data_IF_951463160955
#
_entry.id   IF_951463160955
#
_cell.length_a   1.000
_cell.length_b   1.000
_cell.length_c   1.000
_cell.angle_alpha   90.00
_cell.angle_beta   90.00
_cell.angle_gamma   90.00
#
_symmetry.space_group_name_H-M   'P 1'
#
loop_
_entity.id
_entity.type
_entity.pdbx_description
1 polymer ?
#
# COMPACT_ATOMS: atom_id res chain seq x y z
N UNK A 1 3.45 -6.59 14.46
CA UNK A 1 2.52 -6.30 13.24
C UNK A 1 2.49 -5.31 12.11
N UNK A 2 3.24 -3.85 12.42
CA UNK A 2 3.55 -3.00 11.69
C UNK A 2 4.73 -3.39 10.83
N UNK A 3 5.62 -4.06 11.75
CA UNK A 3 7.03 -3.96 10.92
C UNK A 3 6.65 -5.19 10.01
N UNK A 4 5.90 -6.51 10.46
CA UNK A 4 6.05 -7.76 9.35
C UNK A 4 5.05 -6.87 8.30
N UNK A 5 4.31 -5.87 8.30
CA UNK A 5 3.48 -5.45 7.01
C UNK A 5 4.87 -4.73 6.20
N UNK A 6 5.11 -3.67 7.04
CA UNK A 6 6.50 -2.94 6.58
C UNK A 6 7.92 -4.11 5.56
N UNK A 7 8.13 -5.14 5.88
CA UNK A 7 9.16 -6.18 5.65
C UNK A 7 8.08 -6.44 4.19
N UNK A 8 6.99 -7.34 4.01
CA UNK A 8 6.42 -7.20 2.95
C UNK A 8 6.72 -6.34 2.27
N UNK A 9 6.09 -4.96 2.36
CA UNK A 9 6.07 -4.09 1.68
C UNK A 9 7.18 -3.60 0.88
N UNK A 10 8.48 -3.73 1.42
CA UNK A 10 9.53 -3.85 1.59
C UNK A 10 10.20 -4.72 0.66
N UNK A 11 9.91 -6.05 0.82
CA UNK A 11 9.90 -7.07 -0.57
C UNK A 11 9.37 -6.71 -1.89
N UNK A 12 8.11 -6.37 -2.22
CA UNK A 12 7.41 -5.78 -3.12
C UNK A 12 7.72 -4.80 -4.03
N UNK A 13 8.63 -3.74 -3.22
CA UNK A 13 8.59 -2.56 -3.59
C UNK A 13 10.09 -3.32 -4.24
N UNK A 14 11.01 -4.03 -3.85
CA UNK A 14 12.42 -4.46 -4.26
C UNK A 14 11.97 -5.75 -5.63
N UNK A 15 11.12 -6.35 -5.85
CA UNK A 15 10.80 -6.84 -6.91
C UNK A 15 10.32 -6.43 -7.44
N UNK A 16 9.53 -4.94 -7.41
CA UNK A 16 9.18 -3.89 -8.83
C UNK A 16 10.32 -2.71 -9.29
N UNK A 17 11.56 -2.94 -8.74
CA UNK A 17 12.76 -2.15 -8.50
C UNK A 17 11.93 -0.80 -7.96
N UNK A 18 10.96 -0.43 -7.20
CA UNK A 18 10.99 0.82 -6.75
C UNK A 18 11.84 1.68 -5.68
N UNK A 19 11.67 2.84 -6.11
CA UNK A 19 12.64 3.61 -5.11
C UNK A 19 12.38 3.36 -3.80
N UNK A 20 13.48 3.60 -2.97
CA UNK A 20 13.46 3.82 -1.14
C UNK A 20 12.37 4.69 -1.06
N UNK A 21 12.39 5.84 -1.86
CA UNK A 21 11.52 7.07 -1.35
C UNK A 21 10.12 6.33 -1.42
N UNK A 22 10.13 5.83 -2.53
CA UNK A 22 8.70 5.36 -2.47
C UNK A 22 8.23 4.36 -1.41
N UNK A 23 8.69 3.28 -0.89
CA UNK A 23 8.69 2.41 0.51
C UNK A 23 8.14 3.81 1.46
N UNK A 24 9.44 4.83 1.50
CA UNK A 24 9.35 6.02 3.24
C UNK A 24 7.74 6.39 2.87
N UNK A 25 7.35 6.68 1.48
CA UNK A 25 6.16 7.64 1.60
C UNK A 25 5.16 6.29 1.49
N UNK A 26 4.96 5.53 1.07
CA UNK A 26 3.92 4.42 1.56
C UNK A 26 3.97 4.04 3.23
N UNK A 27 5.12 4.00 3.89
CA UNK A 27 4.75 4.01 5.06
C UNK A 27 4.10 4.78 5.98
N UNK A 28 4.99 6.17 5.78
CA UNK A 28 4.12 7.37 5.86
C UNK A 28 2.97 7.27 5.65
N UNK A 29 2.28 7.01 4.35
CA UNK A 29 0.99 6.84 4.38
C UNK A 29 -0.14 6.07 5.82
N UNK A 30 0.62 4.78 5.73
CA UNK A 30 0.21 3.58 6.45
C UNK A 30 0.15 4.25 7.92
N UNK A 31 1.05 4.96 8.24
CA UNK A 31 1.17 5.64 9.95
C UNK A 31 0.22 6.54 10.01
N UNK A 32 0.10 7.15 9.28
CA UNK A 32 -1.32 8.60 9.19
C UNK A 32 -2.66 8.03 9.06
N UNK A 33 -2.83 6.62 8.29
CA UNK A 33 -4.43 6.57 7.97
C UNK A 33 -4.45 6.02 8.86
N UNK A 34 -3.45 5.08 9.83
CA UNK A 34 -3.83 3.69 10.78
C UNK A 34 -4.19 5.52 12.54
N UNK A 35 -3.10 6.03 12.21
CA UNK A 35 -3.53 7.03 13.51
C UNK A 35 -4.78 7.75 13.37
N UNK A 36 -5.56 7.71 12.10
CA UNK A 36 -6.72 8.34 12.04
C UNK A 36 -7.97 7.26 12.24
N UNK A 37 -7.18 6.51 12.11
CA UNK A 37 -8.32 5.34 12.26
C UNK A 37 -8.20 3.97 13.44
N UNK A 38 -8.52 4.27 14.30
CA UNK A 38 -8.14 3.62 15.91
C UNK A 38 -8.66 2.33 15.75
N UNK A 39 -9.87 1.84 15.10
CA UNK A 39 -10.64 0.52 14.53
C UNK A 39 -10.50 0.01 13.95
N UNK A 40 -9.68 0.15 12.54
CA UNK A 40 -8.99 -0.22 11.67
C UNK A 40 -8.81 -2.05 12.06
N UNK A 41 -9.61 -2.91 11.25
CA UNK A 41 -9.14 -3.93 11.34
C UNK A 41 -7.96 -4.71 10.67
N UNK A 42 -7.45 -5.33 11.64
CA UNK A 42 -5.98 -6.47 11.30
C UNK A 42 -6.18 -7.14 9.86
N UNK A 43 -7.15 -7.70 9.64
CA UNK A 43 -7.71 -8.38 8.59
C UNK A 43 -7.06 -7.22 7.48
N UNK A 44 -7.53 -5.94 7.30
CA UNK A 44 -7.35 -5.04 5.93
C UNK A 44 -6.06 -4.68 5.70
N UNK A 45 -4.88 -5.20 6.78
CA UNK A 45 -4.03 -4.53 6.75
C UNK A 45 -2.86 -5.31 5.12
N UNK A 46 -3.21 -5.91 4.99
CA UNK A 46 -2.73 -6.21 3.19
C UNK A 46 -3.51 -4.99 2.05
N UNK A 47 -4.54 -5.44 2.65
CA UNK A 47 -5.18 -3.87 1.45
C UNK A 47 -4.55 -2.53 1.57
N UNK A 48 -4.37 -2.61 3.08
CA UNK A 48 -4.28 -0.83 3.30
C UNK A 48 -2.41 -0.87 2.59
N UNK A 49 -1.77 -2.06 3.05
CA UNK A 49 -0.11 -1.96 2.54
C UNK A 49 -0.48 -1.70 1.21
N UNK A 50 -0.91 -2.38 0.48
CA UNK A 50 -0.81 -2.82 -0.81
C UNK A 50 -0.96 -1.00 -1.60
N UNK A 51 -2.42 -1.10 -1.02
CA UNK A 51 -3.08 0.39 -1.70
C UNK A 51 -2.07 1.54 -1.69
N UNK A 52 -1.50 1.82 -0.05
CA UNK A 52 -0.76 2.71 -0.21
C UNK A 52 0.53 2.62 -0.80
N UNK A 53 1.03 1.81 -1.08
CA UNK A 53 2.16 1.52 -1.80
C UNK A 53 1.87 1.66 -3.52
N UNK A 54 0.66 1.55 -3.79
CA UNK A 54 0.42 2.06 -5.41
C UNK A 54 0.06 3.46 -5.35
N UNK A 55 -0.23 4.05 -4.07
CA UNK A 55 -0.43 5.72 -4.52
C UNK A 55 0.64 6.06 -4.31
N UNK A 56 1.97 5.68 -3.59
CA UNK A 56 3.36 6.32 -3.21
C UNK A 56 3.70 6.25 -4.64
N UNK A 57 3.51 4.97 -5.51
CA UNK A 57 4.22 4.61 -6.68
C UNK A 57 3.62 5.82 -7.40
N UNK A 58 2.52 6.19 -7.70
CA UNK A 58 2.08 6.89 -8.51
C UNK A 58 2.59 8.85 -8.49
N UNK A 59 3.17 8.90 -7.44
CA UNK A 59 3.83 10.33 -7.21
C UNK A 59 4.99 9.87 -7.41
N UNK A 60 5.79 9.05 -6.91
CA UNK A 60 7.11 9.16 -6.91
C UNK A 60 8.25 8.40 -7.81
N UNK A 61 7.11 7.13 -8.84
CA UNK A 61 8.09 6.45 -9.69
C UNK A 61 7.49 7.18 -11.08
N UNK A 62 8.87 7.22 -11.92
CA UNK A 62 8.56 7.36 -13.22
C UNK A 62 7.44 6.85 -14.24
N UNK A 63 7.52 5.29 -13.67
CA UNK A 63 7.09 4.11 -14.33
C UNK A 63 6.24 3.44 -13.02
N UNK A 64 5.32 3.83 -12.70
CA UNK A 64 4.90 2.94 -11.44
C UNK A 64 4.39 1.73 -11.66
N UNK A 65 4.22 0.56 -10.76
CA UNK A 65 3.66 -0.73 -11.43
C UNK A 65 2.53 -0.56 -11.76
N UNK A 66 2.02 -1.44 -12.86
CA UNK A 66 0.00 -1.36 -12.60
C UNK A 66 -0.60 -2.06 -11.62
N UNK A 67 -1.72 -1.65 -11.47
CA UNK A 67 -2.30 -2.53 -10.88
C UNK A 67 -2.77 -3.74 -10.55
N UNK A 68 -2.70 -4.38 -11.69
CA UNK A 68 -2.58 -5.69 -12.07
C UNK A 68 -1.62 -6.60 -11.60
N UNK A 69 -0.54 -5.85 -11.25
CA UNK A 69 0.64 -6.64 -11.05
C UNK A 69 1.33 -6.55 -9.59
N UNK A 70 0.45 -5.42 -8.80
CA UNK A 70 0.55 -5.69 -7.47
C UNK A 70 -0.38 -6.51 -7.14
N UNK A 71 -1.41 -6.61 -7.52
CA UNK A 71 -2.76 -7.15 -7.19
C UNK A 71 -1.99 -9.07 -7.04
N UNK A 72 -1.02 -9.32 -8.05
CA UNK A 72 -0.52 -10.49 -8.28
C UNK A 72 -0.11 -10.92 -7.12
N UNK A 73 0.68 -9.68 -6.81
CA UNK A 73 1.75 -9.49 -5.29
C UNK A 73 1.19 -9.87 -4.50
N UNK A 74 0.23 -9.75 -4.26
CA UNK A 74 -0.80 -10.73 -2.90
C UNK A 74 -1.40 -11.88 -3.43
N UNK A 75 -0.92 -12.28 -4.12
CA UNK A 75 -1.76 -13.67 -4.68
C UNK A 75 -3.27 -13.75 -4.86
N UNK A 76 -3.73 -12.67 -5.05
CA UNK A 76 -4.87 -12.39 -5.46
C UNK A 76 -5.37 -12.35 -4.39
N UNK A 77 -4.92 -12.30 -2.90
CA UNK A 77 -5.83 -12.19 -1.83
C UNK A 77 -6.52 -11.35 -1.83
N UNK A 78 -5.93 -9.55 -2.05
CA UNK A 78 -6.95 -8.39 -2.36
C UNK A 78 -7.54 -8.42 -3.58
N UNK A 79 -8.92 -8.23 -3.62
CA UNK A 79 -9.94 -7.77 -4.85
C UNK A 79 -9.54 -6.23 -5.54
N UNK A 80 -9.42 -6.13 -6.60
CA UNK A 80 -9.43 -4.96 -6.87
C UNK A 80 -10.14 -3.62 -6.65
N UNK A 81 -11.55 -4.50 -6.51
CA UNK A 81 -12.70 -3.29 -5.99
C UNK A 81 -11.85 -2.99 -4.57
N UNK A 82 -11.65 -3.69 -3.55
CA UNK A 82 -11.30 -3.40 -2.30
C UNK A 82 -10.16 -2.16 -2.04
N UNK A 83 -9.12 -2.27 -3.19
CA UNK A 83 -7.93 -1.46 -3.04
C UNK A 83 -8.35 -0.01 -3.87
N UNK A 84 -9.56 -0.06 -5.02
CA UNK A 84 -9.94 1.32 -5.08
C UNK A 84 -10.82 1.86 -4.24
N UNK A 85 -11.19 1.07 -3.40
CA UNK A 85 -12.20 1.55 -2.21
C UNK A 85 -11.38 2.22 -0.90
N UNK A 86 -9.95 1.59 -0.67
CA UNK A 86 -9.33 1.87 0.07
C UNK A 86 -8.46 3.50 0.06
N UNK A 87 -8.33 2.59 -1.60
CA UNK A 87 -7.59 4.69 -1.65
C UNK A 87 -8.23 5.54 -2.38
N UNK A 88 -10.04 5.41 -2.15
CA UNK A 88 -10.73 6.75 -2.05
C UNK A 88 -10.70 6.60 -0.12
N UNK A 89 -10.52 6.03 0.42
CA UNK A 89 -11.11 6.48 1.75
C UNK A 89 -9.16 6.81 2.31
N UNK A 90 -8.27 6.35 1.76
CA UNK A 90 -6.96 6.82 2.30
C UNK A 90 -6.73 8.67 1.59
N UNK A 91 -7.10 8.59 0.54
CA UNK A 91 -6.91 10.31 -0.11
C UNK A 91 -8.44 11.27 0.67
N UNK A 92 -9.42 10.25 0.83
CA UNK A 92 -10.89 11.61 1.92
C UNK A 92 -9.89 11.52 3.13
N UNK A 93 -9.36 11.00 3.69
CA UNK A 93 -8.78 10.61 5.27
C UNK A 93 -7.62 11.93 5.08
N UNK A 94 -6.73 12.02 4.24
CA UNK A 94 -5.40 12.93 4.77
C UNK A 94 -5.21 13.70 3.08
#
# INVERSE_FOLDING_TARGET
MRAYLVDWLAEIHYKFKMWNETLYVTVGIIDRYLALTPDFKKEDLQCLGITALHIAGKYEEIYPPELKNLLKATDNAVPKHAIIDMEFNILFAL
#
